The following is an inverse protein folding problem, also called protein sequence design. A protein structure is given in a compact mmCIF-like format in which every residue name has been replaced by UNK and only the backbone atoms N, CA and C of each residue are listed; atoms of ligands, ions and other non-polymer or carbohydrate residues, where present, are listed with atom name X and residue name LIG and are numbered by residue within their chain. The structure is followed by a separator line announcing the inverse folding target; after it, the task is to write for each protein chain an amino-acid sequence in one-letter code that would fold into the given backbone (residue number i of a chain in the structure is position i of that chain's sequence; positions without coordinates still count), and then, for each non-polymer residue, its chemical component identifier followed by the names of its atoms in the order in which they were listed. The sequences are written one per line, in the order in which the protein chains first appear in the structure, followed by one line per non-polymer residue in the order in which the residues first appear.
data_IF_626319537914
#
_entry.id   IF_626319537914
#
_cell.length_a   1.000
_cell.length_b   1.000
_cell.length_c   1.000
_cell.angle_alpha   90.00
_cell.angle_beta   90.00
_cell.angle_gamma   90.00
#
_symmetry.space_group_name_H-M   'P 1'
#
loop_
_entity.id
_entity.type
_entity.pdbx_description
1 polymer ?
#
# COMPACT_ATOMS: atom_id res chain seq x y z
N UNK A 1 -50.94 -16.04 -31.52
CA UNK A 1 -49.84 -17.52 -31.40
C UNK A 1 -48.77 -16.74 -31.89
N UNK A 2 -48.65 -16.67 -33.18
CA UNK A 2 -46.74 -16.37 -33.51
C UNK A 2 -46.03 -14.99 -32.87
N UNK A 3 -46.57 -14.18 -32.37
CA UNK A 3 -45.53 -12.89 -31.41
C UNK A 3 -45.26 -13.52 -30.57
N UNK A 4 -45.88 -14.17 -29.74
CA UNK A 4 -45.27 -15.25 -28.51
C UNK A 4 -44.57 -16.22 -28.74
N UNK A 5 -44.02 -16.85 -29.86
CA UNK A 5 -42.91 -17.48 -30.53
C UNK A 5 -41.92 -17.09 -30.57
N UNK A 6 -41.95 -15.59 -30.99
CA UNK A 6 -40.89 -14.84 -31.43
C UNK A 6 -40.06 -14.58 -30.24
N UNK A 7 -40.64 -13.99 -29.27
CA UNK A 7 -40.45 -13.78 -28.16
C UNK A 7 -39.52 -14.54 -26.99
N UNK A 8 -40.13 -15.76 -27.22
CA UNK A 8 -39.32 -17.39 -26.97
C UNK A 8 -38.68 -17.30 -27.53
N UNK A 9 -38.02 -17.41 -29.01
CA UNK A 9 -36.95 -17.72 -29.63
C UNK A 9 -35.74 -16.90 -29.44
N UNK A 10 -36.29 -15.35 -29.16
CA UNK A 10 -35.21 -14.18 -29.24
C UNK A 10 -34.71 -14.78 -27.59
N UNK A 11 -35.55 -14.84 -26.36
CA UNK A 11 -34.76 -15.19 -25.38
C UNK A 11 -33.44 -16.32 -25.50
N UNK A 12 -34.17 -17.73 -25.81
CA UNK A 12 -33.54 -18.70 -26.70
C UNK A 12 -32.17 -18.15 -27.24
N UNK A 13 -32.33 -17.42 -28.43
CA UNK A 13 -31.28 -17.08 -28.76
C UNK A 13 -29.91 -16.55 -28.02
N UNK A 14 -30.56 -15.83 -26.75
CA UNK A 14 -29.67 -14.72 -25.98
C UNK A 14 -29.06 -15.72 -25.04
N UNK A 15 -29.53 -16.89 -24.61
CA UNK A 15 -29.13 -18.19 -24.14
C UNK A 15 -27.76 -18.77 -24.74
N UNK A 16 -27.75 -18.73 -25.91
CA UNK A 16 -27.18 -19.57 -26.81
C UNK A 16 -25.80 -19.02 -27.05
N UNK A 17 -25.59 -17.53 -26.96
CA UNK A 17 -24.04 -16.62 -27.05
C UNK A 17 -23.77 -16.78 -25.77
N UNK A 18 -24.01 -16.90 -24.69
CA UNK A 18 -23.51 -17.34 -23.54
C UNK A 18 -22.08 -18.71 -23.57
N UNK A 19 -20.99 -18.08 -23.69
CA UNK A 19 -19.72 -19.31 -23.77
C UNK A 19 -20.30 -20.12 -22.29
N UNK A 20 -20.34 -21.49 -22.46
CA UNK A 20 -20.62 -22.23 -21.29
C UNK A 20 -19.30 -22.21 -20.50
N UNK A 21 -19.63 -21.54 -19.07
CA UNK A 21 -18.59 -21.41 -18.46
C UNK A 21 -19.23 -22.64 -17.81
N UNK A 22 -17.48 -23.84 -18.33
CA UNK A 22 -17.83 -25.08 -17.59
C UNK A 22 -16.71 -24.50 -15.78
N UNK A 23 -18.10 -24.65 -15.34
CA UNK A 23 -17.22 -24.49 -13.71
C UNK A 23 -16.77 -26.21 -13.87
N UNK A 24 -15.20 -26.38 -13.71
CA UNK A 24 -15.08 -27.22 -13.66
C UNK A 24 -15.28 -27.55 -11.43
N UNK A 25 -15.91 -28.14 -11.58
CA UNK A 25 -15.33 -28.83 -10.21
C UNK A 25 -13.74 -29.34 -9.71
N UNK A 26 -13.40 -27.81 -9.21
CA UNK A 26 -11.56 -28.07 -8.53
C UNK A 26 -11.61 -29.13 -7.68
N UNK A 27 -10.92 -30.49 -8.07
CA UNK A 27 -10.20 -30.98 -7.09
C UNK A 27 -9.36 -30.11 -6.54
N UNK A 28 -8.86 -30.79 -5.32
CA UNK A 28 -7.78 -29.93 -4.33
C UNK A 28 -6.98 -29.11 -5.07
N UNK A 29 -7.28 -27.73 -5.78
CA UNK A 29 -6.07 -26.85 -6.03
C UNK A 29 -6.03 -26.29 -4.97
N UNK A 30 -4.21 -26.28 -4.68
CA UNK A 30 -3.70 -25.49 -3.70
C UNK A 30 -4.11 -24.45 -4.22
N UNK A 31 -4.21 -23.25 -3.12
CA UNK A 31 -4.89 -22.01 -3.07
C UNK A 31 -3.82 -20.79 -3.69
N UNK A 32 -3.62 -20.85 -4.84
CA UNK A 32 -2.40 -20.31 -5.63
C UNK A 32 -2.65 -18.86 -5.13
N UNK A 33 -1.37 -18.39 -4.97
CA UNK A 33 -1.26 -17.25 -3.87
C UNK A 33 -1.74 -15.72 -4.71
N UNK A 34 -3.33 -15.31 -4.43
CA UNK A 34 -3.77 -14.16 -4.78
C UNK A 34 -2.84 -13.57 -5.07
N UNK A 35 -2.60 -12.62 -6.34
CA UNK A 35 -1.80 -11.29 -6.51
C UNK A 35 -1.81 -10.29 -5.25
N UNK A 36 -1.55 -10.30 -5.20
CA UNK A 36 -1.58 -9.06 -3.85
C UNK A 36 -1.38 -8.04 -4.86
N UNK A 37 -2.95 -7.58 -5.02
CA UNK A 37 -3.23 -6.54 -6.18
C UNK A 37 -2.84 -5.17 -5.31
N UNK A 38 -1.57 -4.27 -5.48
CA UNK A 38 -1.54 -3.01 -5.51
C UNK A 38 -2.11 -2.36 -5.84
N UNK A 39 -3.83 -2.42 -5.54
CA UNK A 39 -4.65 -1.05 -5.83
C UNK A 39 -4.23 0.16 -5.03
N UNK A 40 -4.28 1.41 -5.84
CA UNK A 40 -4.00 2.57 -4.52
C UNK A 40 -5.19 2.62 -3.99
N UNK A 41 -4.56 3.03 -2.60
CA UNK A 41 -5.31 2.97 -1.58
C UNK A 41 -6.74 4.03 -1.71
N UNK A 42 -7.85 3.98 -1.58
CA UNK A 42 -8.96 5.01 -2.02
C UNK A 42 -8.53 5.83 -0.84
N UNK A 43 -8.00 7.00 -1.12
CA UNK A 43 -7.48 8.58 -0.27
C UNK A 43 -8.90 8.75 0.58
N UNK A 44 -9.94 8.69 0.20
CA UNK A 44 -11.58 8.84 0.37
C UNK A 44 -13.01 8.55 0.32
N UNK A 45 -13.25 8.26 1.30
CA UNK A 45 -14.84 7.28 1.19
C UNK A 45 -15.33 7.22 0.26
N UNK A 46 -16.10 6.75 -0.41
CA UNK A 46 -16.61 6.15 -1.77
C UNK A 46 -18.34 7.37 -1.78
N UNK A 47 -18.57 7.98 -0.50
CA UNK A 47 -19.43 8.67 -0.30
C UNK A 47 -19.16 9.84 -0.07
N UNK A 48 -18.06 10.20 0.44
CA UNK A 48 -17.08 11.86 -0.04
C UNK A 48 -17.13 12.01 -1.28
N UNK A 49 -17.16 11.42 -2.37
CA UNK A 49 -16.70 11.70 -3.67
C UNK A 49 -17.10 12.27 -4.00
N UNK A 50 -17.39 13.93 -4.78
CA UNK A 50 -18.04 14.67 -5.11
C UNK A 50 -19.08 14.36 -6.47
N UNK A 51 -20.26 14.65 -6.45
CA UNK A 51 -20.65 14.18 -7.69
C UNK A 51 -20.32 14.76 -8.74
N UNK A 52 -18.98 13.99 -9.83
CA UNK A 52 -18.61 14.62 -10.98
C UNK A 52 -19.91 15.17 -11.78
N UNK A 53 -20.32 15.94 -12.62
CA UNK A 53 -20.95 15.27 -13.84
C UNK A 53 -20.55 14.43 -15.23
N UNK A 54 -19.45 14.49 -14.81
CA UNK A 54 -19.13 13.62 -16.26
C UNK A 54 -19.63 11.86 -15.39
N UNK A 55 -19.40 11.71 -14.28
CA UNK A 55 -20.29 10.61 -14.04
C UNK A 55 -21.60 10.30 -13.76
N UNK A 56 -22.06 11.28 -13.71
CA UNK A 56 -23.90 11.79 -13.66
C UNK A 56 -23.71 11.48 -15.34
N UNK A 57 -23.51 12.25 -16.33
CA UNK A 57 -23.83 11.75 -17.71
C UNK A 57 -23.12 10.31 -18.11
N UNK A 58 -22.31 9.82 -17.78
CA UNK A 58 -21.88 8.54 -18.25
C UNK A 58 -22.93 7.40 -17.29
N UNK A 59 -23.75 7.13 -16.28
CA UNK A 59 -24.71 6.82 -15.97
C UNK A 59 -25.95 6.77 -16.61
N UNK A 60 -26.25 8.23 -16.95
CA UNK A 60 -26.95 8.55 -17.78
C UNK A 60 -27.16 7.46 -19.44
N UNK A 61 -25.65 7.74 -20.03
CA UNK A 61 -25.69 7.33 -20.73
C UNK A 61 -25.88 5.45 -21.09
N UNK A 62 -25.53 4.81 -19.84
CA UNK A 62 -25.77 3.59 -19.80
C UNK A 62 -27.14 3.41 -19.06
N UNK A 63 -27.89 4.51 -19.37
CA UNK A 63 -29.52 4.40 -18.74
C UNK A 63 -29.68 4.18 -17.11
N UNK A 64 -28.42 4.22 -16.62
CA UNK A 64 -28.34 3.78 -14.90
C UNK A 64 -28.78 5.04 -13.82
N UNK A 65 -30.25 5.35 -14.36
CA UNK A 65 -30.75 6.26 -13.48
C UNK A 65 -31.04 6.06 -11.49
N UNK A 66 -30.81 7.52 -11.20
CA UNK A 66 -31.22 7.63 -9.32
C UNK A 66 -32.83 7.37 -9.36
N UNK A 67 -33.30 5.82 -8.83
CA UNK A 67 -33.93 5.62 -8.21
C UNK A 67 -34.46 6.38 -7.04
N UNK A 68 -35.64 6.94 -6.75
CA UNK A 68 -36.14 7.40 -5.58
C UNK A 68 -36.13 5.97 -4.50
N UNK A 69 -36.48 6.47 -3.02
CA UNK A 69 -36.62 5.34 -2.57
C UNK A 69 -37.70 4.43 -2.32
N UNK A 70 -38.82 5.32 -2.57
CA UNK A 70 -39.85 4.55 -2.97
C UNK A 70 -40.10 3.52 -4.02
N UNK A 71 -39.50 3.91 -5.23
CA UNK A 71 -39.42 2.86 -6.56
C UNK A 71 -38.27 2.15 -6.57
N UNK A 72 -37.63 2.35 -5.37
CA UNK A 72 -36.60 1.39 -4.94
C UNK A 72 -37.40 0.00 -4.31
N UNK A 73 -37.71 0.77 -3.07
CA UNK A 73 -38.63 -0.34 -2.37
C UNK A 73 -39.65 -1.10 -3.35
N UNK A 74 -40.66 -0.49 -4.29
CA UNK A 74 -41.61 -1.01 -5.29
C UNK A 74 -40.93 -2.12 -6.09
N UNK A 75 -39.61 -1.96 -6.41
CA UNK A 75 -39.07 -3.33 -7.60
C UNK A 75 -38.55 -4.00 -6.71
N UNK A 76 -37.92 -3.52 -5.79
CA UNK A 76 -37.65 -4.59 -4.68
C UNK A 76 -38.77 -5.42 -4.45
N UNK A 77 -39.57 -4.96 -4.18
CA UNK A 77 -41.19 -5.88 -3.52
C UNK A 77 -41.71 -6.82 -4.94
N UNK A 78 -41.91 -6.44 -6.20
CA UNK A 78 -42.31 -7.19 -7.28
C UNK A 78 -40.79 -8.04 -7.27
N UNK A 79 -39.81 -7.54 -7.16
CA UNK A 79 -38.79 -8.95 -7.32
C UNK A 79 -38.90 -10.21 -5.86
N UNK A 80 -38.93 -9.46 -5.34
CA UNK A 80 -39.31 -10.74 -3.33
C UNK A 80 -40.39 -11.74 -4.63
N UNK A 81 -41.33 -11.21 -5.05
CA UNK A 81 -42.58 -11.66 -5.44
C UNK A 81 -42.56 -12.63 -6.42
N UNK A 82 -41.34 -12.10 -7.12
CA UNK A 82 -41.11 -12.72 -8.54
C UNK A 82 -40.16 -13.88 -8.57
N UNK A 83 -39.16 -14.37 -7.17
CA UNK A 83 -38.66 -14.88 -6.76
C UNK A 83 -39.57 -16.01 -5.77
N UNK A 84 -40.23 -15.66 -5.42
CA UNK A 84 -41.42 -16.27 -4.31
C UNK A 84 -41.70 -17.21 -5.56
N UNK A 85 -42.34 -16.51 -6.32
CA UNK A 85 -43.23 -17.60 -7.57
C UNK A 85 -42.24 -18.14 -7.95
N UNK A 86 -40.98 -18.08 -8.01
CA UNK A 86 -39.84 -18.87 -9.00
C UNK A 86 -39.84 -20.47 -8.30
N UNK A 87 -39.79 -19.81 -6.78
CA UNK A 87 -39.84 -21.11 -5.59
C UNK A 87 -41.04 -21.96 -6.02
N UNK A 88 -41.83 -21.35 -5.41
CA UNK A 88 -43.34 -21.86 -5.83
C UNK A 88 -43.54 -23.27 -7.10
N UNK A 89 -42.72 -22.17 -7.92
CA UNK A 89 -42.96 -23.50 -9.42
C UNK A 89 -41.73 -24.32 -9.50
N UNK A 90 -40.67 -24.55 -8.50
CA UNK A 90 -38.95 -25.17 -8.42
C UNK A 90 -38.13 -24.80 -9.21
N UNK A 91 -38.38 -23.24 -9.95
CA UNK A 91 -37.64 -22.84 -11.16
C UNK A 91 -36.62 -22.63 -10.84
N UNK A 92 -35.23 -23.66 -10.13
CA UNK A 92 -34.39 -23.64 -9.18
C UNK A 92 -33.09 -23.18 -10.34
N UNK A 93 -33.06 -21.90 -10.74
CA UNK A 93 -31.72 -21.00 -11.14
C UNK A 93 -30.50 -20.33 -10.04
N UNK A 94 -29.48 -20.34 -10.44
CA UNK A 94 -28.25 -20.12 -9.59
C UNK A 94 -28.51 -19.36 -8.27
N UNK A 95 -29.09 -17.84 -9.07
CA UNK A 95 -29.69 -16.59 -8.40
C UNK A 95 -31.12 -17.12 -6.94
N UNK A 96 -31.76 -17.97 -7.48
CA UNK A 96 -32.84 -18.75 -6.82
C UNK A 96 -32.20 -19.50 -5.56
N UNK A 97 -31.35 -19.93 -6.23
CA UNK A 97 -30.68 -21.07 -5.28
C UNK A 97 -29.33 -20.35 -4.22
N UNK A 98 -29.42 -19.47 -4.62
CA UNK A 98 -28.01 -17.97 -3.77
C UNK A 98 -29.17 -17.13 -2.91
N UNK A 99 -29.93 -16.77 -3.43
CA UNK A 99 -31.10 -16.36 -2.32
C UNK A 99 -31.86 -16.83 -1.25
N UNK A 100 -31.97 -18.21 -1.71
CA UNK A 100 -32.19 -19.17 -0.44
C UNK A 100 -31.46 -19.39 0.53
N UNK A 101 -29.98 -19.45 -0.08
CA UNK A 101 -28.83 -20.03 1.06
C UNK A 101 -28.97 -18.58 1.93
N UNK A 102 -29.18 -17.30 1.43
CA UNK A 102 -28.70 -16.36 2.27
C UNK A 102 -29.96 -15.97 3.17
N UNK A 103 -31.46 -16.20 2.88
CA UNK A 103 -32.30 -15.96 3.63
C UNK A 103 -32.34 -17.61 4.71
N UNK A 104 -32.09 -18.85 4.28
CA UNK A 104 -31.97 -20.01 5.35
C UNK A 104 -31.03 -19.23 6.51
N UNK A 105 -29.86 -18.64 6.21
CA UNK A 105 -28.57 -18.64 7.15
C UNK A 105 -29.07 -17.21 8.19
N UNK A 106 -30.39 -16.56 7.71
CA UNK A 106 -30.56 -15.69 8.72
C UNK A 106 -32.32 -15.65 9.39
N UNK A 107 -32.39 -16.22 10.63
CA UNK A 107 -33.93 -16.59 11.18
C UNK A 107 -34.44 -15.36 11.40
N UNK A 108 -33.72 -14.39 11.36
CA UNK A 108 -34.53 -13.07 12.12
C UNK A 108 -34.39 -11.77 10.91
N UNK A 109 -34.98 -10.86 11.08
CA UNK A 109 -35.22 -9.65 10.58
C UNK A 109 -34.02 -8.40 9.94
N UNK A 110 -33.00 -9.32 10.39
CA UNK A 110 -31.54 -8.76 10.11
C UNK A 110 -31.43 -8.63 8.37
N UNK A 111 -30.74 -7.61 8.21
CA UNK A 111 -30.03 -6.65 6.98
C UNK A 111 -29.75 -8.05 6.23
N UNK A 112 -29.75 -8.46 4.48
CA UNK A 112 -28.67 -8.97 4.13
C UNK A 112 -27.49 -8.94 4.35
N UNK A 113 -26.89 -9.65 4.79
CA UNK A 113 -25.13 -9.55 5.20
C UNK A 113 -24.61 -10.43 3.70
N UNK A 114 -23.84 -9.37 3.10
CA UNK A 114 -22.87 -9.80 2.24
C UNK A 114 -21.76 -10.19 2.74
N UNK A 115 -21.64 -11.93 2.64
CA UNK A 115 -20.55 -11.99 3.46
C UNK A 115 -19.16 -11.76 2.47
N UNK A 116 -18.78 -11.89 1.09
CA UNK A 116 -18.18 -11.83 0.31
C UNK A 116 -17.27 -10.45 0.60
N UNK A 117 -18.42 -9.17 0.57
CA UNK A 117 -18.39 -7.73 0.41
C UNK A 117 -17.64 -7.66 2.13
N UNK A 118 -18.38 -7.66 3.53
CA UNK A 118 -17.80 -7.99 4.18
C UNK A 118 -16.52 -8.37 4.81
N UNK A 119 -16.07 -9.33 3.94
CA UNK A 119 -14.63 -10.06 3.86
C UNK A 119 -13.60 -9.22 3.22
N UNK A 120 -14.28 -8.76 2.07
CA UNK A 120 -13.12 -7.73 1.48
C UNK A 120 -12.92 -6.19 2.29
N UNK A 121 -14.34 -5.86 2.84
CA UNK A 121 -13.98 -4.91 3.76
C UNK A 121 -13.28 -5.19 5.19
N UNK A 122 -13.19 -5.87 5.06
CA UNK A 122 -12.31 -6.48 6.26
C UNK A 122 -10.88 -6.71 5.99
N UNK A 123 -10.67 -7.34 5.20
CA UNK A 123 -9.27 -7.12 4.19
C UNK A 123 -8.68 -5.98 4.29
N UNK A 124 -9.09 -5.12 3.95
CA UNK A 124 -8.65 -3.75 3.55
C UNK A 124 -8.26 -2.67 4.86
N UNK A 125 -9.58 -3.22 5.94
CA UNK A 125 -8.84 -2.65 7.22
C UNK A 125 -7.87 -3.16 8.08
N UNK A 126 -7.63 -4.31 7.54
CA UNK A 126 -6.59 -5.08 8.09
C UNK A 126 -4.93 -4.64 7.41
N UNK A 127 -5.32 -4.74 6.39
CA UNK A 127 -4.22 -3.71 5.31
C UNK A 127 -3.81 -2.34 5.36
N UNK A 128 -4.98 -1.70 6.17
CA UNK A 128 -4.17 -0.20 6.27
C UNK A 128 -4.08 0.00 7.65
N UNK A 129 -3.99 -1.01 8.98
CA UNK A 129 -4.02 -0.93 10.16
C UNK A 129 -2.59 -1.46 9.92
N UNK A 130 -1.99 -2.42 9.19
CA UNK A 130 -0.68 -3.01 9.03
C UNK A 130 0.24 -1.92 8.28
N UNK A 131 -0.17 -1.49 7.31
CA UNK A 131 0.75 -0.09 6.63
C UNK A 131 0.69 0.62 7.96
N UNK A 132 0.03 1.08 8.59
CA UNK A 132 -0.08 2.30 9.29
C UNK A 132 0.66 1.78 10.60
N UNK A 133 1.31 0.82 10.74
CA UNK A 133 2.04 0.05 12.06
C UNK A 133 3.55 0.13 11.04
N UNK A 134 3.57 -0.01 9.72
CA UNK A 134 4.90 -0.26 9.31
C UNK A 134 5.56 1.18 9.02
N UNK A 135 4.63 1.84 8.93
CA UNK A 135 5.02 2.96 8.66
C UNK A 135 5.57 3.96 10.06
N UNK A 136 4.60 3.33 11.10
CA UNK A 136 5.25 3.93 12.58
C UNK A 136 6.67 3.36 12.78
N UNK A 137 6.75 2.18 12.35
CA UNK A 137 8.05 1.64 12.67
C UNK A 137 9.56 2.08 11.38
N UNK A 138 8.66 2.43 10.57
CA UNK A 138 9.90 2.85 9.09
C UNK A 138 10.25 4.19 10.09
N UNK A 139 9.23 4.83 10.46
CA UNK A 139 9.85 6.54 11.11
C UNK A 139 10.81 5.96 12.38
N UNK A 140 10.07 5.17 12.89
CA UNK A 140 11.19 5.45 13.97
C UNK A 140 12.48 4.87 13.86
N UNK A 141 12.20 4.09 13.04
CA UNK A 141 14.05 3.45 12.46
C UNK A 141 14.45 4.34 11.77
N UNK A 142 13.93 5.81 10.97
CA UNK A 142 14.61 6.84 10.32
C UNK A 142 15.08 7.47 11.27
N UNK A 143 14.55 7.71 12.02
CA UNK A 143 15.10 9.10 13.39
C UNK A 143 15.86 8.36 14.28
N UNK A 144 15.87 7.22 14.42
CA UNK A 144 17.52 6.37 15.25
C UNK A 144 18.46 6.32 14.13
N UNK A 145 18.36 6.27 13.04
CA UNK A 145 19.64 6.32 12.26
C UNK A 145 19.88 7.38 11.66
N UNK A 146 19.04 8.72 11.89
CA UNK A 146 19.28 9.90 11.79
C UNK A 146 20.07 10.82 13.41
N UNK A 147 19.70 10.35 13.96
CA UNK A 147 20.08 10.89 15.69
C UNK A 147 21.81 9.89 15.71
N UNK A 148 22.04 8.53 15.23
CA UNK A 148 23.15 7.99 15.37
C UNK A 148 24.24 8.59 13.92
N UNK A 149 23.52 8.78 13.08
CA UNK A 149 24.27 9.72 11.43
C UNK A 149 24.81 11.05 12.55
N UNK A 150 24.07 11.70 12.97
CA UNK A 150 24.47 13.15 13.76
C UNK A 150 25.10 12.63 15.00
N UNK A 151 25.48 11.76 15.45
CA UNK A 151 26.11 11.64 16.77
C UNK A 151 27.59 11.26 16.16
N UNK A 152 27.89 10.43 15.25
CA UNK A 152 29.30 9.97 14.49
C UNK A 152 29.73 11.14 13.69
N UNK A 153 28.88 11.98 12.69
CA UNK A 153 28.99 13.05 12.40
C UNK A 153 30.57 14.16 13.66
N UNK A 154 29.54 14.07 14.85
CA UNK A 154 30.27 15.14 15.97
C UNK A 154 31.62 14.33 16.34
N UNK A 155 31.31 13.42 16.30
CA UNK A 155 32.72 12.26 17.01
C UNK A 155 33.70 12.69 15.69
N UNK A 156 33.68 12.30 14.37
CA UNK A 156 34.18 12.49 13.60
C UNK A 156 34.76 14.05 13.10
N UNK A 157 34.11 15.28 13.28
CA UNK A 157 34.52 16.78 13.74
C UNK A 157 35.43 16.87 14.93
N UNK A 158 35.22 16.09 16.15
CA UNK A 158 35.94 16.47 17.02
C UNK A 158 37.29 15.51 16.62
N UNK A 159 37.44 14.66 16.04
CA UNK A 159 38.67 13.63 15.72
C UNK A 159 39.55 14.51 14.94
N UNK A 160 39.03 15.06 13.92
CA UNK A 160 39.44 16.56 12.87
C UNK A 160 40.24 17.20 13.41
N UNK A 161 39.41 17.90 14.30
CA UNK A 161 39.94 18.90 15.41
C UNK A 161 41.35 18.57 15.88
N UNK A 162 41.07 17.54 16.59
CA UNK A 162 42.14 16.78 17.63
C UNK A 162 43.41 16.25 16.46
N UNK A 163 43.28 16.13 15.21
CA UNK A 163 43.96 15.82 14.33
C UNK A 163 45.05 17.50 14.28
N UNK A 164 44.34 18.17 13.93
CA UNK A 164 44.53 19.39 13.64
C UNK A 164 45.24 19.94 14.85
N UNK A 165 44.73 20.07 16.04
CA UNK A 165 45.76 20.66 16.55
C UNK A 165 46.77 20.02 16.64
N UNK A 166 47.13 18.18 16.74
CA UNK A 166 48.50 17.64 16.77
C UNK A 166 49.03 17.54 15.97
N UNK A 167 48.98 18.36 14.48
CA UNK A 167 49.94 18.39 13.31
C UNK A 167 50.45 19.60 13.77
N UNK A 168 49.76 21.19 13.97
CA UNK A 168 49.88 22.48 15.03
C UNK A 168 51.41 22.26 15.77
N UNK A 169 50.65 21.44 17.06
CA UNK A 169 51.93 20.91 18.28
C UNK A 169 53.33 20.02 17.38
N UNK A 170 53.20 19.32 16.35
CA UNK A 170 54.22 18.70 15.18
C UNK A 170 55.44 19.73 14.98
N UNK A 171 54.45 20.64 14.02
CA UNK A 171 54.89 21.72 13.38
C UNK A 171 56.06 22.74 14.17
N UNK A 172 55.29 22.99 15.30
CA UNK A 172 56.18 24.05 16.66
C UNK A 172 57.28 22.98 16.93
N UNK A 173 57.27 21.73 17.57
CA UNK A 173 58.28 20.87 17.53
C UNK A 173 59.32 20.93 16.88
N UNK A 174 58.75 20.31 15.39
CA UNK A 174 59.75 20.34 14.32
C UNK A 174 60.69 21.82 14.46
N UNK A 175 59.93 23.08 14.18
CA UNK A 175 60.47 24.71 14.06
C UNK A 175 61.67 24.52 15.36
N UNK A 176 60.90 24.01 16.82
CA UNK A 176 62.21 24.24 17.70
C UNK A 176 62.99 23.47 17.74
N UNK A 177 62.61 22.30 17.03
CA UNK A 177 64.16 20.92 16.86
C UNK A 177 65.02 21.94 15.65
N UNK A 178 64.34 22.40 14.45
CA UNK A 178 65.38 23.41 13.71
C UNK A 178 66.41 24.61 14.38
N UNK A 179 65.56 25.16 15.21
CA UNK A 179 66.58 26.13 15.57
C UNK A 179 67.56 25.91 16.64
N UNK A 180 67.24 24.40 17.19
CA UNK A 180 68.53 23.85 18.16
C UNK A 180 69.50 23.31 17.54
N UNK A 181 68.80 23.05 16.27
CA UNK A 181 69.78 22.06 15.48
C UNK A 181 70.84 23.37 14.72
N UNK A 182 70.33 24.25 14.21
CA UNK A 182 70.72 25.51 13.69
C UNK A 182 71.68 26.45 15.18
N UNK A 183 71.73 26.02 16.24
CA UNK A 183 72.11 26.68 17.55
C UNK A 183 73.48 25.38 17.41
N UNK A 184 73.42 24.50 17.58
CA UNK A 184 74.70 23.41 17.75
C UNK A 184 75.14 23.30 16.61
N UNK A 185 74.58 23.39 14.99
CA UNK A 185 75.87 23.80 14.47
C UNK A 185 76.80 25.34 14.58
N UNK A 186 76.20 26.26 15.34
CA UNK A 186 76.80 27.51 15.01
C UNK A 186 78.17 27.39 15.84
N UNK A 187 77.72 26.36 17.64
CA UNK A 187 78.67 26.24 18.47
C UNK A 187 79.41 25.10 18.06
N UNK A 188 79.53 24.41 17.03
CA UNK A 188 80.67 23.49 16.08
C UNK A 188 81.42 24.34 15.27
N UNK A 189 80.59 25.23 14.33
CA UNK A 189 81.03 26.06 13.90
C UNK A 189 82.51 27.00 14.60
N UNK A 190 82.39 27.21 15.77
CA UNK A 190 83.06 28.24 16.69
C UNK A 190 84.37 27.36 17.12
N UNK A 191 84.12 26.31 17.60
CA UNK A 191 84.71 25.41 18.26
C UNK A 191 85.57 24.69 17.17
N UNK A 192 85.11 24.92 15.83
CA UNK A 192 85.83 24.18 14.35
C UNK A 192 87.07 25.15 14.47
N UNK A 193 86.54 26.59 14.60
CA UNK A 193 87.48 27.76 14.46
C UNK A 193 88.35 28.10 15.55
N UNK A 194 88.34 27.61 17.00
CA UNK A 194 89.36 27.60 17.89
C UNK A 194 90.64 26.55 17.55
N UNK A 195 90.05 25.12 17.26
CA UNK A 195 90.86 24.16 16.76
C UNK A 195 91.72 24.19 15.91
N UNK A 196 90.90 25.59 14.88
CA UNK A 196 92.05 25.99 14.03
C UNK A 196 93.35 26.71 14.11
N UNK A 197 92.97 27.90 15.07
CA UNK A 197 93.76 28.68 15.37
C UNK A 197 94.57 28.34 16.94
N UNK A 198 94.21 27.31 17.13
CA UNK A 198 95.50 26.59 17.87
C UNK A 198 96.53 25.60 17.45
N UNK A 199 96.34 25.93 16.17
CA UNK A 199 97.98 24.98 15.33
C UNK A 199 98.13 25.64 15.02
#
# INVERSE_FOLDING_TARGET
LATRNEIELNKLARCRSQPSVVVEEGGEEQPLPCPRLSLPQPRRSPRSLPHCGDKISFMSTLQLYPLSTKERKERETIWQEVLAERRRRQCVTPLVQYCCQQRGNSPDNSPVRWSGIESVLQAYQTYHSECSLEMSVLREECNRLEAEAASRRKESQAMEQRLRDLHATHDKLEHAGRDVQASIDSLMAVVRAIVALGR
#
